data_IF_411369628685
#
_entry.id   IF_411369628685
#
_cell.length_a   1.000
_cell.length_b   1.000
_cell.length_c   1.000
_cell.angle_alpha   90.00
_cell.angle_beta   90.00
_cell.angle_gamma   90.00
#
_symmetry.space_group_name_H-M   'P 1'
#
loop_
_entity.id
_entity.type
_entity.pdbx_description
1 polymer ?
#
# COMPACT_ATOMS: atom_id res chain seq x y z
N UNK A 1 -1.21 -52.88 17.88
CA UNK A 1 -2.62 -51.91 18.24
C UNK A 1 -2.18 -51.67 20.03
N UNK A 2 -2.81 -50.79 20.85
CA UNK A 2 -2.23 -49.84 21.96
C UNK A 2 -0.70 -50.05 22.19
N UNK A 3 0.53 -49.33 21.53
CA UNK A 3 1.22 -48.37 22.77
C UNK A 3 1.82 -47.82 21.75
N UNK A 4 1.72 -47.00 20.99
CA UNK A 4 1.56 -45.44 20.78
C UNK A 4 0.49 -44.46 20.49
N UNK A 5 0.20 -43.82 22.00
CA UNK A 5 -1.24 -42.91 22.50
C UNK A 5 -0.99 -42.49 23.72
N UNK A 6 0.54 -42.15 23.75
CA UNK A 6 0.42 -41.48 25.50
C UNK A 6 1.53 -40.43 25.50
N UNK A 7 1.57 -39.42 24.91
CA UNK A 7 2.72 -38.59 25.00
C UNK A 7 2.57 -37.60 24.26
N UNK A 8 1.60 -37.09 23.99
CA UNK A 8 0.76 -36.03 24.00
C UNK A 8 -0.57 -35.50 24.56
N UNK A 9 -0.25 -35.61 26.34
CA UNK A 9 -1.15 -34.90 26.54
C UNK A 9 -0.47 -34.36 27.55
N UNK A 10 0.82 -33.58 27.89
CA UNK A 10 0.59 -32.76 29.45
C UNK A 10 1.74 -31.63 28.33
N UNK A 11 1.20 -30.38 27.42
CA UNK A 11 2.02 -29.58 27.82
C UNK A 11 0.89 -28.21 27.25
N UNK A 12 -0.32 -28.41 27.87
CA UNK A 12 -1.55 -27.54 27.66
C UNK A 12 -1.99 -26.58 29.05
N UNK A 13 -1.32 -26.01 29.50
CA UNK A 13 -1.44 -25.05 30.26
C UNK A 13 0.00 -24.06 30.71
N UNK A 14 0.22 -23.29 29.38
CA UNK A 14 1.01 -22.14 29.32
C UNK A 14 1.48 -21.38 27.91
N UNK A 15 0.33 -20.89 27.72
CA UNK A 15 0.07 -19.98 26.47
C UNK A 15 -0.87 -19.23 26.54
N UNK A 16 -1.09 -18.05 27.28
CA UNK A 16 -2.00 -17.17 27.66
C UNK A 16 -0.83 -15.80 27.16
N UNK A 17 -0.91 -14.83 26.30
CA UNK A 17 0.09 -13.97 26.42
C UNK A 17 0.44 -13.81 25.03
N UNK A 18 -0.28 -12.01 24.51
CA UNK A 18 0.81 -11.93 23.05
C UNK A 18 0.30 -12.11 21.78
N UNK A 19 -1.30 -11.49 20.74
CA UNK A 19 -1.18 -10.35 20.58
C UNK A 19 -0.96 -9.96 19.11
N UNK A 20 -1.42 -10.18 18.44
CA UNK A 20 -1.15 -9.12 16.66
C UNK A 20 -2.72 -9.12 16.56
N UNK A 21 -3.99 -8.94 16.41
CA UNK A 21 -5.38 -8.72 16.13
C UNK A 21 -5.62 -8.00 17.80
N UNK A 22 -5.86 -6.64 17.13
CA UNK A 22 -7.27 -5.78 18.40
C UNK A 22 -8.68 -5.99 18.12
N UNK A 23 -9.20 -6.79 18.49
CA UNK A 23 -10.96 -6.14 18.84
C UNK A 23 -10.85 -5.22 19.40
N UNK A 24 -11.61 -4.34 19.16
CA UNK A 24 -12.25 -3.05 20.28
C UNK A 24 -13.57 -3.29 19.95
N UNK A 25 -14.84 -3.07 21.15
CA UNK A 25 -15.90 -3.90 21.82
C UNK A 25 -17.33 -2.91 21.90
N UNK A 26 -17.99 -3.19 21.03
CA UNK A 26 -19.79 -3.24 21.40
C UNK A 26 -20.43 -4.87 22.05
N UNK A 27 -20.86 -5.22 23.02
CA UNK A 27 -22.20 -6.20 23.00
C UNK A 27 -23.09 -5.47 23.18
N UNK A 28 -23.93 -6.45 22.26
CA UNK A 28 -25.35 -6.44 21.88
C UNK A 28 -26.03 -7.52 22.16
N UNK A 29 -27.20 -7.31 23.17
CA UNK A 29 -27.62 -8.58 23.65
C UNK A 29 -28.48 -9.17 22.00
N UNK A 30 -28.96 -10.75 22.21
CA UNK A 30 -29.64 -11.41 21.66
C UNK A 30 -31.25 -10.34 21.53
N UNK A 31 -32.08 -10.35 20.41
CA UNK A 31 -33.16 -10.24 20.71
C UNK A 31 -33.35 -10.86 19.41
N UNK A 32 -34.72 -12.12 19.59
CA UNK A 32 -35.67 -13.30 18.65
C UNK A 32 -36.31 -12.27 18.03
N UNK A 33 -36.56 -12.22 16.67
CA UNK A 33 -38.13 -11.82 15.70
C UNK A 33 -38.13 -12.93 15.01
N UNK A 34 -39.14 -13.86 14.96
CA UNK A 34 -39.28 -14.62 14.15
C UNK A 34 -40.34 -14.53 12.83
N UNK A 35 -40.50 -15.06 11.72
CA UNK A 35 -41.66 -15.13 10.61
C UNK A 35 -41.72 -14.18 9.57
N UNK A 36 -42.25 -14.25 8.50
CA UNK A 36 -42.84 -15.67 7.91
C UNK A 36 -43.41 -15.37 6.60
N UNK A 37 -42.79 -16.10 5.01
CA UNK A 37 -43.85 -16.28 4.19
C UNK A 37 -44.38 -15.37 3.44
N UNK A 38 -44.01 -15.16 2.27
CA UNK A 38 -44.45 -15.59 0.93
C UNK A 38 -44.02 -15.06 -0.34
N UNK A 39 -44.41 -16.47 -1.00
CA UNK A 39 -44.23 -15.97 -2.61
C UNK A 39 -45.46 -15.37 -3.17
N UNK A 40 -45.27 -14.66 -4.15
CA UNK A 40 -46.27 -14.17 -5.57
C UNK A 40 -45.33 -14.45 -6.52
N UNK A 41 -45.90 -15.33 -7.91
CA UNK A 41 -45.19 -15.33 -9.52
C UNK A 41 -45.84 -14.53 -10.43
N UNK A 42 -45.23 -14.31 -11.16
CA UNK A 42 -46.02 -13.26 -12.12
C UNK A 42 -45.26 -12.76 -13.51
N UNK A 43 -45.21 -13.65 -14.17
CA UNK A 43 -44.76 -13.41 -15.45
C UNK A 43 -46.13 -13.74 -16.62
N UNK A 44 -46.73 -13.14 -17.65
CA UNK A 44 -45.31 -13.23 -18.42
C UNK A 44 -45.66 -11.56 -20.17
N UNK A 45 -44.49 -11.25 -20.41
CA UNK A 45 -44.79 -11.34 -22.37
C UNK A 45 -44.30 -10.54 -23.44
N UNK A 46 -43.79 -11.42 -24.18
CA UNK A 46 -43.11 -11.17 -24.98
C UNK A 46 -42.25 -9.95 -25.92
N UNK A 47 -41.35 -11.03 -27.02
CA UNK A 47 -40.36 -9.66 -27.45
C UNK A 47 -40.56 -9.62 -28.89
N UNK A 48 -40.49 -8.41 -29.21
CA UNK A 48 -40.45 -7.63 -30.78
C UNK A 48 -38.81 -6.98 -30.73
N UNK A 49 -38.13 -7.42 -32.22
CA UNK A 49 -36.96 -7.02 -32.92
C UNK A 49 -36.72 -6.02 -33.59
N UNK A 50 -35.58 -4.92 -32.93
CA UNK A 50 -35.21 -4.67 -35.02
C UNK A 50 -34.04 -3.68 -34.54
N UNK A 51 -32.81 -3.72 -35.65
CA UNK A 51 -31.56 -2.98 -36.07
C UNK A 51 -31.48 -1.08 -35.19
N UNK A 52 -30.34 -1.45 -35.01
CA UNK A 52 -29.52 -1.00 -35.98
C UNK A 52 -28.29 0.10 -35.16
N UNK A 53 -26.87 0.01 -36.08
CA UNK A 53 -25.57 0.95 -36.12
C UNK A 53 -24.33 0.75 -35.12
N UNK A 54 -23.48 0.19 -35.73
CA UNK A 54 -22.01 0.63 -35.27
C UNK A 54 -21.94 1.68 -35.47
N UNK A 55 -21.61 2.35 -34.29
CA UNK A 55 -20.29 3.48 -33.89
C UNK A 55 -19.76 3.66 -33.10
N UNK A 56 -18.30 3.93 -33.20
CA UNK A 56 -17.33 3.90 -32.31
C UNK A 56 -17.24 4.81 -31.42
N UNK A 57 -16.92 4.57 -30.17
CA UNK A 57 -16.23 5.60 -29.03
C UNK A 57 -14.95 6.87 -29.63
N UNK A 58 -15.18 7.82 -29.96
CA UNK A 58 -14.37 9.07 -30.20
C UNK A 58 -13.74 9.63 -28.48
N UNK A 59 -12.59 9.68 -28.15
CA UNK A 59 -12.66 10.46 -26.56
C UNK A 59 -13.08 11.95 -26.81
N UNK A 60 -13.93 11.90 -25.25
CA UNK A 60 -14.12 12.74 -24.60
C UNK A 60 -13.15 13.98 -24.38
N UNK A 61 -12.95 14.83 -25.34
CA UNK A 61 -11.82 16.18 -24.21
C UNK A 61 -12.76 16.84 -24.08
N UNK A 62 -13.11 17.18 -22.45
CA UNK A 62 -13.50 18.21 -21.73
C UNK A 62 -13.15 19.56 -22.36
N UNK A 63 -13.28 20.41 -23.15
CA UNK A 63 -12.49 21.71 -22.94
C UNK A 63 -13.55 22.68 -21.86
N UNK A 64 -12.32 23.16 -20.69
CA UNK A 64 -12.69 23.83 -19.69
C UNK A 64 -13.14 25.20 -19.90
N UNK A 65 -14.25 26.01 -20.06
CA UNK A 65 -14.23 27.59 -20.53
C UNK A 65 -13.84 28.35 -19.43
N UNK A 66 -13.29 29.14 -19.36
CA UNK A 66 -12.91 30.34 -18.57
C UNK A 66 -13.88 31.19 -18.26
N UNK A 67 -14.44 31.18 -17.07
CA UNK A 67 -15.32 32.50 -17.00
C UNK A 67 -14.38 33.47 -16.22
N UNK A 68 -14.39 34.47 -16.53
CA UNK A 68 -13.23 35.51 -15.98
C UNK A 68 -14.70 36.47 -15.35
N UNK A 69 -15.04 36.34 -13.62
CA UNK A 69 -15.46 37.78 -13.05
C UNK A 69 -14.83 37.94 -11.53
N UNK A 70 -14.20 39.31 -11.86
CA UNK A 70 -13.74 39.88 -10.93
C UNK A 70 -12.52 39.90 -9.70
N UNK A 71 -11.60 40.85 -10.27
CA UNK A 71 -10.52 41.27 -9.24
C UNK A 71 -10.90 42.66 -8.27
N UNK A 72 -10.16 41.88 -7.21
CA UNK A 72 -10.17 42.98 -5.95
C UNK A 72 -9.25 42.43 -4.53
N UNK A 73 -7.99 42.93 -4.14
CA UNK A 73 -7.14 41.88 -3.03
C UNK A 73 -6.87 41.03 -3.24
N UNK A 74 -5.55 41.32 -3.72
CA UNK A 74 -4.18 40.23 -3.39
C UNK A 74 -4.70 38.51 -3.23
N UNK A 75 -5.32 38.75 -4.58
CA UNK A 75 -5.71 37.24 -4.86
C UNK A 75 -5.12 35.79 -4.54
N UNK A 76 -4.96 35.51 -3.43
CA UNK A 76 -4.50 34.25 -3.08
C UNK A 76 -5.41 33.07 -3.54
N UNK A 77 -4.87 32.61 -4.45
CA UNK A 77 -5.77 31.96 -6.04
C UNK A 77 -5.54 30.41 -4.78
N UNK A 78 -7.38 30.20 -4.70
CA UNK A 78 -7.44 29.28 -3.87
C UNK A 78 -7.73 28.05 -4.86
N UNK A 79 -7.21 26.72 -4.82
CA UNK A 79 -7.65 25.84 -5.58
C UNK A 79 -8.51 24.95 -4.93
N UNK A 80 -9.47 25.25 -6.01
CA UNK A 80 -10.68 24.29 -6.01
C UNK A 80 -10.85 23.00 -6.38
N UNK A 81 -10.75 21.94 -5.22
CA UNK A 81 -10.96 20.25 -5.78
C UNK A 81 -11.99 19.54 -6.08
N UNK A 82 -12.48 18.82 -7.13
CA UNK A 82 -13.63 17.74 -7.39
C UNK A 82 -13.62 17.06 -6.07
N UNK A 83 -12.82 16.62 -5.45
CA UNK A 83 -12.63 15.34 -4.67
C UNK A 83 -14.10 15.16 -3.86
N UNK A 84 -14.52 14.12 -3.78
CA UNK A 84 -15.80 13.75 -3.36
C UNK A 84 -15.47 12.17 -2.10
N UNK A 85 -13.96 11.64 -1.84
CA UNK A 85 -13.78 10.98 -0.58
C UNK A 85 -13.10 10.84 -0.14
N UNK A 86 -12.36 10.34 1.12
CA UNK A 86 -11.40 10.79 1.75
C UNK A 86 -10.14 10.25 1.50
N UNK A 87 -10.05 9.57 0.70
CA UNK A 87 -8.98 9.12 -0.32
C UNK A 87 -8.00 9.96 -1.43
N UNK A 88 -9.25 10.89 -2.03
CA UNK A 88 -8.77 11.76 -3.07
C UNK A 88 -8.82 12.73 -2.47
N UNK A 89 -9.55 12.91 -1.04
CA UNK A 89 -8.48 14.90 0.19
C UNK A 89 -7.09 14.70 0.07
N UNK A 90 -7.01 13.21 0.60
CA UNK A 90 -5.44 12.55 1.33
C UNK A 90 -4.81 12.98 -0.43
N UNK A 91 -4.74 11.76 -1.32
CA UNK A 91 -4.42 12.58 -2.76
C UNK A 91 -3.95 13.71 -3.17
N UNK A 92 -5.40 14.71 -3.12
CA UNK A 92 -4.52 15.94 -3.42
C UNK A 92 -4.06 16.64 -2.43
N UNK A 93 -4.51 16.49 -0.96
CA UNK A 93 -3.01 17.04 -0.24
C UNK A 93 -1.28 16.54 -0.54
N UNK A 94 -1.13 15.12 -0.27
CA UNK A 94 0.50 15.19 -0.79
C UNK A 94 0.39 15.19 -2.21
N UNK A 95 -0.10 15.22 -3.05
CA UNK A 95 0.06 16.01 -4.36
C UNK A 95 0.91 17.71 -4.23
N UNK A 96 -0.45 18.27 -3.30
CA UNK A 96 0.24 20.07 -3.07
C UNK A 96 1.40 20.37 -2.28
N UNK A 97 1.52 19.17 -1.28
CA UNK A 97 3.06 18.68 -0.48
C UNK A 97 4.58 19.00 -1.38
N UNK A 98 4.25 17.83 -2.08
CA UNK A 98 5.32 17.16 -3.54
C UNK A 98 5.10 18.65 -4.38
N UNK A 99 4.44 19.32 -4.70
CA UNK A 99 4.59 20.56 -5.37
C UNK A 99 4.90 21.65 -4.79
N UNK A 100 4.99 21.73 -3.28
CA UNK A 100 5.25 23.12 -3.06
C UNK A 100 6.87 22.32 -2.48
N UNK A 101 7.33 21.30 -2.28
CA UNK A 101 8.75 20.64 -2.09
C UNK A 101 9.72 21.00 -3.19
N UNK A 102 8.71 20.56 -4.47
CA UNK A 102 9.45 21.36 -5.68
C UNK A 102 10.35 22.82 -6.18
N UNK A 103 9.84 23.73 -5.16
CA UNK A 103 9.60 25.10 -5.41
C UNK A 103 8.92 25.35 -6.75
N UNK A 104 8.00 24.36 -6.99
CA UNK A 104 6.90 24.73 -8.08
C UNK A 104 5.49 25.50 -7.95
N UNK A 105 5.19 26.21 -6.37
CA UNK A 105 4.95 26.76 -5.68
C UNK A 105 5.19 27.34 -4.18
N UNK A 106 5.10 28.70 -3.95
CA UNK A 106 5.48 28.71 -2.41
C UNK A 106 4.15 28.59 -1.39
N UNK A 107 3.17 28.53 -2.18
CA UNK A 107 2.01 28.40 -1.20
C UNK A 107 0.55 27.57 -2.03
N UNK A 108 0.04 26.99 -1.72
CA UNK A 108 -0.60 26.23 -2.29
C UNK A 108 -2.24 26.43 -1.39
N UNK A 109 -3.45 26.62 -1.35
CA UNK A 109 -4.84 26.51 -0.48
C UNK A 109 -5.63 25.72 -1.21
N UNK A 110 -5.87 24.26 -0.69
CA UNK A 110 -6.35 23.98 -1.50
C UNK A 110 -8.17 23.82 -0.89
N UNK A 111 -9.45 23.89 -1.22
CA UNK A 111 -10.63 24.03 -0.80
C UNK A 111 -11.25 22.46 -1.84
N UNK A 112 -12.23 22.06 -0.93
CA UNK A 112 -12.89 20.34 -0.66
C UNK A 112 -14.29 20.39 -0.55
N UNK A 113 -15.49 21.45 -1.60
CA UNK A 113 -16.25 21.81 -1.66
C UNK A 113 -17.61 20.53 -1.44
N UNK A 114 -17.34 19.70 -2.61
CA UNK A 114 -17.85 18.44 -2.81
C UNK A 114 -17.72 17.09 -1.43
N UNK A 115 -16.80 17.20 -1.01
CA UNK A 115 -16.30 16.23 0.03
C UNK A 115 -17.02 16.87 1.57
N UNK A 116 -18.39 15.89 1.78
CA UNK A 116 -18.89 16.13 2.58
C UNK A 116 -18.53 15.57 4.14
N UNK A 117 -17.24 14.76 3.76
CA UNK A 117 -16.91 14.13 5.28
C UNK A 117 -16.13 15.02 6.09
N UNK A 118 -15.62 15.90 5.53
CA UNK A 118 -14.44 16.79 6.02
C UNK A 118 -15.06 17.84 6.25
N UNK A 119 -16.40 18.21 6.41
CA UNK A 119 -17.23 19.47 7.30
C UNK A 119 -17.16 18.71 8.34
N UNK A 120 -17.34 17.13 9.14
CA UNK A 120 -17.19 16.95 10.25
C UNK A 120 -15.94 17.52 10.90
N UNK A 121 -15.24 18.08 12.03
CA UNK A 121 -14.16 18.29 12.57
C UNK A 121 -13.23 17.39 13.15
N UNK A 122 -13.87 15.93 13.34
CA UNK A 122 -14.02 14.83 13.92
C UNK A 122 -13.16 14.43 13.13
N UNK A 123 -13.30 14.26 11.76
CA UNK A 123 -12.96 13.62 10.54
C UNK A 123 -11.47 14.05 10.44
N UNK A 124 -12.08 15.86 10.34
CA UNK A 124 -10.89 16.19 10.35
C UNK A 124 -9.65 16.28 11.04
N UNK A 125 -10.10 16.24 12.19
CA UNK A 125 -9.09 15.83 13.40
C UNK A 125 -8.39 14.33 12.86
N UNK A 126 -8.88 13.59 12.70
CA UNK A 126 -8.24 12.11 12.45
C UNK A 126 -7.64 12.13 11.02
N UNK A 127 -8.09 13.19 10.22
CA UNK A 127 -6.94 13.19 8.67
C UNK A 127 -5.73 13.31 8.98
N UNK A 128 -5.67 14.84 9.98
CA UNK A 128 -4.52 15.58 10.54
C UNK A 128 -3.82 14.59 11.37
N UNK A 129 -4.06 13.93 12.53
CA UNK A 129 -3.16 12.82 13.30
C UNK A 129 -3.05 11.75 12.14
N UNK A 130 -3.23 11.21 10.99
CA UNK A 130 -2.67 10.40 10.15
C UNK A 130 -1.35 11.08 9.49
N UNK A 131 -1.98 12.31 8.94
CA UNK A 131 -0.62 13.34 8.41
C UNK A 131 0.59 13.62 9.14
N UNK A 132 0.05 13.71 10.46
CA UNK A 132 1.39 13.92 11.90
C UNK A 132 2.16 12.61 11.80
N UNK A 133 1.08 11.48 11.83
CA UNK A 133 2.49 10.02 11.32
C UNK A 133 2.91 9.89 10.45
N UNK A 134 2.49 10.02 9.55
CA UNK A 134 3.08 10.08 7.94
C UNK A 134 4.35 10.90 8.06
N UNK A 135 4.21 12.05 8.50
CA UNK A 135 5.34 13.31 8.68
C UNK A 135 6.48 12.34 9.36
N UNK A 136 6.57 11.05 10.20
CA UNK A 136 7.93 10.85 10.33
C UNK A 136 9.01 10.26 9.59
N UNK A 137 8.17 9.70 8.33
CA UNK A 137 8.81 9.37 7.60
C UNK A 137 8.79 9.78 6.21
N UNK A 138 8.51 11.15 6.45
CA UNK A 138 8.96 12.47 5.13
C UNK A 138 10.35 13.03 5.56
N UNK A 139 10.72 13.27 4.42
CA UNK A 139 11.96 14.24 4.17
C UNK A 139 11.76 15.38 4.32
N UNK A 140 10.72 16.52 3.70
CA UNK A 140 10.56 17.89 4.09
C UNK A 140 9.15 18.02 4.72
N UNK A 141 8.19 17.25 4.78
CA UNK A 141 6.94 17.68 5.18
C UNK A 141 6.69 17.72 6.83
N UNK A 142 6.68 18.89 7.51
CA UNK A 142 6.89 18.84 8.85
C UNK A 142 8.01 19.74 9.50
N UNK A 143 9.15 19.68 8.22
CA UNK A 143 10.04 20.74 8.65
C UNK A 143 10.63 21.73 7.59
N UNK A 144 10.21 22.00 6.49
CA UNK A 144 10.24 22.59 5.50
C UNK A 144 8.82 22.82 4.87
N UNK A 145 8.00 22.24 4.81
CA UNK A 145 6.70 22.15 4.36
C UNK A 145 5.63 22.08 5.59
N UNK A 146 4.59 23.39 5.28
CA UNK A 146 3.71 22.98 6.73
C UNK A 146 2.40 22.43 6.59
N UNK A 147 1.54 22.53 6.84
CA UNK A 147 -0.27 22.11 6.46
C UNK A 147 -0.60 22.95 7.47
N UNK A 148 -1.60 24.25 7.24
CA UNK A 148 -2.57 24.81 8.19
C UNK A 148 -3.72 24.55 7.81
N UNK A 149 -4.89 24.01 8.63
CA UNK A 149 -6.24 24.31 8.73
C UNK A 149 -6.56 25.57 8.59
N UNK A 150 -7.45 26.09 7.72
CA UNK A 150 -8.16 27.25 7.80
C UNK A 150 -9.56 26.81 8.20
N UNK A 151 -10.47 27.00 9.08
CA UNK A 151 -11.48 26.52 9.34
C UNK A 151 -12.51 27.44 8.78
N UNK A 152 -14.14 27.15 8.28
CA UNK A 152 -14.71 28.12 7.77
C UNK A 152 -15.75 28.20 8.49
N UNK A 153 -17.20 28.84 8.03
CA UNK A 153 -17.77 29.29 8.48
C UNK A 153 -18.38 27.62 9.13
N UNK A 154 -19.86 27.37 9.79
CA UNK A 154 -20.54 26.10 10.37
C UNK A 154 -21.13 25.27 9.37
N UNK A 155 -20.88 24.54 8.96
CA UNK A 155 -21.20 23.48 7.71
C UNK A 155 -20.38 23.53 6.42
N UNK A 156 -19.15 24.54 6.85
CA UNK A 156 -18.27 24.06 5.16
C UNK A 156 -16.80 23.71 5.45
N UNK A 157 -16.21 22.69 4.49
CA UNK A 157 -15.36 22.28 4.47
C UNK A 157 -14.18 23.38 4.58
N UNK A 158 -13.49 22.75 5.38
CA UNK A 158 -12.34 23.69 5.94
C UNK A 158 -11.10 23.91 4.51
N UNK A 159 -10.65 25.28 4.90
CA UNK A 159 -9.22 25.41 3.28
C UNK A 159 -8.12 24.30 4.21
N UNK A 160 -7.37 23.97 3.33
CA UNK A 160 -5.94 23.44 3.69
C UNK A 160 -4.79 24.27 2.77
N UNK A 161 -3.82 24.73 3.85
CA UNK A 161 -3.05 25.64 3.56
C UNK A 161 -1.45 25.03 3.68
N UNK A 162 -0.90 24.41 2.44
CA UNK A 162 0.29 24.12 2.51
C UNK A 162 1.36 25.39 1.95
N UNK A 163 2.32 25.52 2.82
CA UNK A 163 2.99 26.52 2.34
C UNK A 163 4.64 25.71 2.67
N UNK A 164 5.69 26.63 2.01
CA UNK A 164 7.31 26.78 2.40
C UNK A 164 7.45 27.51 3.95
N UNK A 165 8.09 26.74 4.78
CA UNK A 165 9.16 27.64 5.73
C UNK A 165 9.76 28.29 5.40
N UNK A 166 9.81 29.61 5.09
CA UNK A 166 11.13 30.16 5.04
C UNK A 166 11.44 30.45 6.26
N UNK A 167 12.82 30.02 6.94
CA UNK A 167 13.58 30.47 7.97
C UNK A 167 14.21 29.06 8.82
N UNK A 168 15.03 28.94 8.70
CA UNK A 168 16.24 29.81 9.13
C UNK A 168 18.13 29.84 8.50
N UNK A 169 17.86 30.45 7.18
CA UNK A 169 18.84 30.90 6.66
C UNK A 169 19.66 32.21 7.30
N UNK A 170 19.44 31.77 8.42
CA UNK A 170 20.01 32.92 9.62
C UNK A 170 21.36 32.06 10.27
N UNK A 171 22.89 32.82 9.54
CA UNK A 171 23.88 32.23 10.24
C UNK A 171 23.89 33.20 11.57
N UNK A 172 23.16 32.04 12.63
CA UNK A 172 24.10 32.31 14.27
C UNK A 172 25.30 31.55 14.08
N UNK A 173 26.33 32.62 14.14
CA UNK A 173 27.78 32.18 14.44
C UNK A 173 27.76 31.83 15.85
N UNK A 174 27.50 30.13 16.23
CA UNK A 174 27.73 29.77 17.28
C UNK A 174 29.20 29.33 17.20
N UNK A 175 30.27 29.70 17.93
CA UNK A 175 31.39 29.58 17.66
C UNK A 175 31.79 28.30 17.54
N UNK A 176 32.33 27.14 16.83
CA UNK A 176 33.32 26.26 16.94
C UNK A 176 34.00 25.91 17.75
N UNK A 177 33.70 25.69 18.68
CA UNK A 177 34.50 24.53 19.97
C UNK A 177 34.44 23.69 19.28
N UNK A 178 35.39 23.45 18.09
CA UNK A 178 36.22 22.27 17.83
C UNK A 178 37.31 21.44 18.75
N UNK A 179 37.23 20.68 19.58
CA UNK A 179 37.54 19.89 20.17
C UNK A 179 37.46 18.23 19.38
N UNK A 180 38.18 17.98 18.45
CA UNK A 180 38.38 16.99 17.98
C UNK A 180 38.06 15.55 18.64
N UNK A 181 37.52 15.10 18.18
CA UNK A 181 36.93 13.63 17.98
C UNK A 181 36.44 12.86 17.31
N UNK A 182 36.65 12.95 16.03
CA UNK A 182 36.77 12.43 14.95
C UNK A 182 38.03 11.89 14.27
N UNK A 183 38.78 11.59 14.76
CA UNK A 183 40.16 10.69 14.27
C UNK A 183 39.97 9.24 15.04
N UNK A 184 38.70 8.97 15.55
CA UNK A 184 38.75 7.30 15.69
C UNK A 184 38.02 6.75 14.49
N UNK A 185 37.65 7.21 13.03
CA UNK A 185 37.31 6.81 12.05
C UNK A 185 38.44 6.28 11.03
N UNK A 186 39.25 7.57 11.54
CA UNK A 186 41.04 7.80 10.39
C UNK A 186 41.61 6.29 10.94
N UNK A 187 41.51 6.17 12.02
CA UNK A 187 42.75 4.86 12.50
C UNK A 187 42.16 2.99 11.86
N UNK A 188 40.72 3.50 11.85
CA UNK A 188 40.60 2.14 10.95
C UNK A 188 39.99 2.32 9.70
N UNK A 189 40.76 3.29 9.15
CA UNK A 189 40.21 3.33 7.59
C UNK A 189 41.43 2.21 6.62
N UNK A 190 42.00 1.89 7.21
CA UNK A 190 43.26 1.13 6.73
C UNK A 190 42.21 -0.67 6.70
N UNK A 191 41.90 -0.66 7.86
CA UNK A 191 41.25 -2.03 8.10
C UNK A 191 39.50 -2.12 7.20
N UNK A 192 39.36 -0.93 6.13
CA UNK A 192 37.92 -1.15 5.53
C UNK A 192 38.51 -0.93 4.23
N UNK A 193 39.86 -1.10 4.02
CA UNK A 193 40.48 -0.98 2.81
C UNK A 193 40.54 -2.39 1.96
N UNK A 194 39.79 -3.68 2.11
CA UNK A 194 39.55 -4.76 1.40
C UNK A 194 38.44 -4.33 0.66
N UNK A 195 39.12 -4.32 -0.53
CA UNK A 195 37.98 -3.80 -2.03
C UNK A 195 37.26 -5.18 -2.72
N UNK A 196 37.42 -5.54 -1.71
CA UNK A 196 35.99 -7.12 -1.94
C UNK A 196 34.47 -6.89 -1.66
N UNK A 197 33.62 -6.64 -2.21
CA UNK A 197 32.87 -6.34 -1.73
C UNK A 197 32.09 -7.92 -1.13
N UNK A 198 31.43 -7.38 -0.19
CA UNK A 198 31.05 -9.04 0.56
C UNK A 198 29.72 -9.71 -0.49
N UNK A 199 29.93 -10.93 -0.38
CA UNK A 199 28.47 -11.53 -1.27
C UNK A 199 26.99 -11.45 -0.97
N UNK A 200 26.75 -10.96 0.33
CA UNK A 200 25.33 -10.23 0.47
C UNK A 200 25.75 -8.42 0.35
N UNK A 201 26.78 -7.94 -0.13
CA UNK A 201 26.47 -6.29 -0.79
C UNK A 201 26.62 -6.67 -2.10
N UNK A 202 27.49 -7.68 -2.53
CA UNK A 202 26.94 -8.08 -4.42
C UNK A 202 25.26 -8.21 -4.51
N UNK A 203 24.83 -8.99 -3.58
CA UNK A 203 23.53 -9.58 -3.75
C UNK A 203 22.55 -8.15 -3.72
N UNK A 204 22.53 -7.44 -2.74
CA UNK A 204 22.19 -6.58 -2.90
C UNK A 204 22.10 -5.07 -3.80
N UNK A 205 23.64 -5.16 -4.64
CA UNK A 205 23.74 -3.95 -5.53
C UNK A 205 23.11 -4.99 -7.01
N UNK A 206 23.11 -6.37 -6.98
CA UNK A 206 22.06 -6.79 -8.11
C UNK A 206 20.32 -6.76 -8.02
N UNK A 207 20.28 -6.87 -6.58
CA UNK A 207 18.89 -6.49 -6.31
C UNK A 207 18.20 -4.93 -6.41
N UNK A 208 18.84 -3.71 -6.10
CA UNK A 208 18.85 -2.74 -6.19
C UNK A 208 19.33 -2.09 -8.35
N UNK A 209 19.23 -3.10 -8.82
CA UNK A 209 19.59 -2.66 -10.38
C UNK A 209 18.19 -2.77 -10.79
N UNK A 210 17.22 -1.62 -11.43
CA UNK A 210 16.35 -1.61 -11.63
C UNK A 210 15.92 -1.43 -12.97
N UNK A 211 14.97 -1.96 -13.82
CA UNK A 211 15.47 -1.68 -15.64
C UNK A 211 14.38 -0.58 -15.79
N UNK A 212 14.92 0.31 -16.67
CA UNK A 212 14.72 1.45 -17.39
C UNK A 212 13.78 1.37 -17.81
N UNK A 213 12.93 0.58 -18.26
CA UNK A 213 11.78 0.38 -19.28
C UNK A 213 10.69 -0.58 -18.04
N UNK A 214 9.57 0.22 -18.12
CA UNK A 214 8.23 -0.16 -17.27
C UNK A 214 7.51 -1.52 -18.03
N UNK A 215 7.78 -1.54 -19.16
CA UNK A 215 7.38 -2.65 -19.63
C UNK A 215 7.99 -4.28 -19.27
N UNK A 216 9.36 -4.18 -19.06
CA UNK A 216 10.17 -5.06 -18.15
C UNK A 216 9.84 -5.15 -16.70
N UNK A 217 9.95 -4.22 -15.77
CA UNK A 217 9.58 -3.90 -15.44
C UNK A 217 7.76 -4.68 -14.37
N UNK A 218 6.91 -4.42 -15.65
CA UNK A 218 5.17 -4.66 -15.38
C UNK A 218 5.83 -6.54 -15.77
N UNK A 219 6.59 -6.69 -16.98
CA UNK A 219 6.73 -7.96 -17.50
C UNK A 219 7.43 -9.33 -15.98
N UNK A 220 8.44 -8.60 -15.40
CA UNK A 220 8.92 -9.30 -14.37
C UNK A 220 8.11 -9.57 -13.17
N UNK A 221 7.28 -8.45 -12.40
CA UNK A 221 6.54 -8.49 -11.87
C UNK A 221 5.59 -9.21 -12.16
N UNK A 222 4.66 -9.45 -13.63
CA UNK A 222 3.79 -10.73 -14.15
C UNK A 222 3.98 -12.11 -13.99
N UNK A 223 5.19 -12.18 -14.62
CA UNK A 223 6.13 -13.76 -14.36
C UNK A 223 6.11 -14.21 -12.90
N UNK A 224 6.64 -13.21 -12.03
CA UNK A 224 6.83 -13.59 -10.50
C UNK A 224 5.06 -14.00 -9.83
N UNK A 225 3.66 -12.99 -10.48
CA UNK A 225 2.14 -12.94 -9.62
C UNK A 225 2.45 -14.62 -10.23
N UNK A 226 2.48 -15.20 -11.40
CA UNK A 226 2.00 -16.37 -12.45
C UNK A 226 2.82 -17.81 -11.96
N UNK A 227 3.80 -17.16 -11.31
CA UNK A 227 4.77 -18.46 -10.64
C UNK A 227 4.65 -18.19 -9.55
N UNK A 228 4.91 -17.67 -8.51
CA UNK A 228 5.30 -17.52 -6.84
C UNK A 228 3.55 -17.30 -7.07
N UNK A 229 2.78 -16.51 -7.15
CA UNK A 229 1.48 -16.27 -6.77
C UNK A 229 0.47 -17.10 -6.70
N UNK A 230 0.65 -17.25 -8.12
CA UNK A 230 -0.30 -18.50 -8.39
C UNK A 230 -0.37 -19.62 -8.82
N UNK A 231 0.74 -20.37 -9.53
CA UNK A 231 0.97 -21.63 -9.73
C UNK A 231 1.44 -22.08 -8.51
N UNK A 232 2.52 -21.83 -7.71
CA UNK A 232 2.90 -21.95 -6.29
C UNK A 232 1.81 -22.00 -4.95
N UNK A 233 0.49 -21.29 -5.25
CA UNK A 233 -0.50 -21.23 -4.79
C UNK A 233 -0.06 -20.41 -2.91
N UNK A 234 0.26 -19.80 -3.06
CA UNK A 234 0.99 -18.96 -2.33
C UNK A 234 -0.43 -17.96 -2.09
N UNK A 235 -1.21 -17.69 -2.73
CA UNK A 235 -2.54 -16.85 -2.56
C UNK A 235 -3.24 -17.96 -3.12
N UNK A 236 -4.69 -18.27 -2.71
CA UNK A 236 -5.47 -19.34 -3.54
C UNK A 236 -6.86 -18.27 -3.76
N UNK A 237 -6.51 -17.01 -4.06
CA UNK A 237 -7.12 -16.27 -4.99
C UNK A 237 -7.05 -15.69 -5.95
N UNK A 238 -5.61 -15.32 -6.24
CA UNK A 238 -5.18 -14.68 -7.62
C UNK A 238 -5.55 -16.35 -8.71
N UNK A 239 -5.83 -15.96 -9.71
CA UNK A 239 -5.56 -17.05 -10.65
C UNK A 239 -4.35 -16.96 -11.92
N UNK A 240 -4.10 -16.06 -11.70
CA UNK A 240 -3.19 -15.46 -13.15
C UNK A 240 -2.70 -14.18 -12.44
N UNK A 241 -1.66 -13.51 -12.69
CA UNK A 241 -1.52 -12.05 -13.05
C UNK A 241 -2.41 -11.28 -13.78
N UNK A 242 -3.30 -11.62 -14.39
CA UNK A 242 -4.95 -10.67 -14.77
C UNK A 242 -5.76 -10.97 -14.11
N UNK A 243 -5.84 -12.00 -13.33
CA UNK A 243 -6.88 -12.48 -12.64
C UNK A 243 -6.85 -12.13 -11.27
N UNK A 244 -7.55 -11.97 -9.91
CA UNK A 244 -7.70 -12.02 -8.59
C UNK A 244 -9.02 -11.71 -8.00
N UNK A 245 -9.07 -12.09 -6.64
CA UNK A 245 -10.13 -12.19 -5.64
C UNK A 245 -11.41 -12.70 -6.36
N UNK A 246 -12.09 -12.84 -4.90
CA UNK A 246 -13.65 -13.78 -5.51
C UNK A 246 -14.67 -12.75 -5.11
N UNK A 247 -15.29 -12.40 -6.16
CA UNK A 247 -15.36 -12.94 -7.27
C UNK A 247 -14.31 -12.51 -8.15
N UNK A 248 -13.67 -13.37 -9.07
CA UNK A 248 -12.38 -13.21 -9.67
C UNK A 248 -12.43 -11.79 -11.07
N UNK A 249 -11.95 -10.81 -10.83
CA UNK A 249 -11.53 -9.50 -11.33
C UNK A 249 -10.09 -9.30 -11.91
N UNK A 250 -10.52 -8.09 -12.93
CA UNK A 250 -9.11 -7.68 -13.55
C UNK A 250 -7.93 -7.04 -12.14
N UNK A 251 -6.79 -7.92 -12.22
CA UNK A 251 -5.72 -6.98 -11.31
C UNK A 251 -5.31 -5.56 -12.31
N UNK A 252 -5.15 -4.53 -11.71
CA UNK A 252 -4.55 -3.18 -12.23
C UNK A 252 -2.80 -3.36 -11.38
N UNK A 253 -2.48 -2.46 -12.79
CA UNK A 253 -1.12 -2.21 -11.96
C UNK A 253 -0.11 -1.08 -12.25
N UNK A 254 0.08 -0.80 -11.41
CA UNK A 254 0.43 0.88 -11.97
C UNK A 254 1.91 0.84 -11.44
N UNK A 255 2.78 1.67 -11.95
CA UNK A 255 4.47 1.76 -11.53
C UNK A 255 4.45 3.11 -11.57
N UNK A 256 5.78 3.44 -9.92
CA UNK A 256 5.83 4.44 -9.37
C UNK A 256 7.73 4.97 -9.25
N UNK A 257 8.25 5.39 -10.07
CA UNK A 257 9.55 5.57 -9.87
C UNK A 257 9.63 6.91 -9.17
N UNK A 258 8.74 7.30 -8.23
CA UNK A 258 9.45 8.18 -7.26
C UNK A 258 9.83 8.00 -6.03
N UNK A 259 11.21 8.27 -5.78
CA UNK A 259 11.99 7.78 -4.40
C UNK A 259 11.47 8.51 -3.08
N UNK A 260 10.63 9.54 -3.11
CA UNK A 260 10.49 10.05 -1.80
C UNK A 260 8.68 10.05 -1.00
N UNK A 261 8.90 9.19 0.14
CA UNK A 261 7.80 9.23 0.70
C UNK A 261 6.56 10.27 0.36
N UNK A 262 7.01 11.35 0.48
CA UNK A 262 5.30 12.15 -0.13
C UNK A 262 5.09 12.05 -1.32
N UNK A 263 5.36 11.81 -2.38
CA UNK A 263 5.33 11.40 -3.58
C UNK A 263 4.36 10.18 -3.80
N UNK A 264 5.00 9.18 -2.97
CA UNK A 264 4.45 7.46 -2.73
C UNK A 264 2.92 7.83 -2.22
N UNK A 265 3.13 9.04 -0.68
CA UNK A 265 1.48 8.86 -0.42
C UNK A 265 1.01 9.55 -1.76
N UNK A 266 1.43 10.15 -2.18
CA UNK A 266 0.18 10.95 -3.20
C UNK A 266 -0.55 10.16 -4.48
N UNK A 267 0.46 9.35 -4.80
CA UNK A 267 0.12 8.36 -5.57
C UNK A 267 -0.17 6.78 -4.85
N UNK A 268 0.02 6.39 -3.85
CA UNK A 268 -0.83 5.45 -3.35
C UNK A 268 -2.04 5.83 -3.02
N UNK A 269 -2.72 7.08 -2.62
CA UNK A 269 -4.04 7.79 -2.38
C UNK A 269 -4.86 7.84 -3.65
N UNK A 270 -4.19 8.08 -4.79
CA UNK A 270 -4.76 8.06 -6.12
C UNK A 270 -5.21 6.72 -6.31
N UNK A 271 -4.32 5.81 -6.05
CA UNK A 271 -4.44 4.08 -6.58
C UNK A 271 -6.24 3.68 -5.43
N UNK A 272 -5.99 4.11 -4.13
CA UNK A 272 -6.92 3.80 -3.31
C UNK A 272 -8.54 4.42 -3.86
N UNK A 273 -8.09 5.88 -3.91
CA UNK A 273 -9.43 6.18 -4.34
C UNK A 273 -9.48 6.12 -5.99
N UNK A 274 -8.79 5.29 -6.64
CA UNK A 274 -9.14 4.76 -8.27
C UNK A 274 -10.46 3.28 -7.56
N UNK A 275 -9.34 2.97 -6.79
CA UNK A 275 -10.23 1.36 -6.05
C UNK A 275 -11.36 1.53 -5.67
N UNK A 276 -11.51 2.60 -4.74
CA UNK A 276 -12.54 2.80 -3.95
C UNK A 276 -13.92 2.89 -4.98
N UNK A 277 -13.44 3.83 -5.96
CA UNK A 277 -14.43 4.50 -7.52
C UNK A 277 -14.87 3.20 -8.14
N UNK A 278 -14.20 2.55 -8.46
CA UNK A 278 -14.44 1.35 -9.80
C UNK A 278 -15.13 0.37 -8.93
N UNK A 279 -15.66 -0.48 -10.10
CA UNK A 279 -15.96 -1.66 -9.85
C UNK A 279 -15.36 -2.54 -9.61
N UNK A 280 -15.72 -3.92 -8.82
CA UNK A 280 -14.74 -5.10 -8.48
C UNK A 280 -14.63 -5.84 -10.07
N UNK A 281 -15.59 -5.50 -10.66
CA UNK A 281 -15.66 -6.46 -11.66
C UNK A 281 -14.72 -4.95 -12.58
N UNK A 282 -14.38 -4.54 -12.94
CA UNK A 282 -13.34 -3.80 -13.54
C UNK A 282 -12.05 -3.34 -12.75
N UNK A 283 -11.89 -3.33 -11.47
CA UNK A 283 -10.55 -3.31 -11.03
C UNK A 283 -10.85 -4.04 -9.61
N UNK A 284 -10.08 -5.26 -9.53
CA UNK A 284 -10.56 -6.15 -8.43
C UNK A 284 -9.42 -5.89 -6.96
N UNK A 285 -8.26 -5.53 -7.50
CA UNK A 285 -7.08 -5.49 -6.66
C UNK A 285 -6.23 -4.36 -7.54
N UNK A 286 -5.13 -3.75 -6.72
CA UNK A 286 -4.40 -2.51 -7.59
C UNK A 286 -2.55 -3.03 -6.70
N UNK A 287 -2.05 -3.44 -7.55
CA UNK A 287 -0.20 -3.54 -7.31
C UNK A 287 -0.07 -2.22 -8.05
N UNK A 288 0.52 -1.84 -6.78
CA UNK A 288 1.16 -0.51 -6.69
C UNK A 288 2.48 -1.18 -6.32
N UNK A 289 3.53 -1.05 -7.50
CA UNK A 289 4.70 -1.22 -7.97
C UNK A 289 5.68 0.14 -7.58
N UNK A 290 6.83 -0.20 -6.82
CA UNK A 290 7.62 0.79 -6.26
C UNK A 290 9.11 0.46 -6.71
N UNK A 291 9.83 0.55 -7.68
CA UNK A 291 11.06 -0.37 -8.46
C UNK A 291 12.25 0.97 -7.30
N UNK A 292 12.33 2.27 -7.45
CA UNK A 292 12.88 2.97 -7.27
C UNK A 292 12.91 2.94 -5.31
N UNK A 293 11.92 2.68 -4.64
CA UNK A 293 11.89 3.29 -3.93
C UNK A 293 11.89 2.06 -2.31
N UNK A 294 12.80 2.43 -1.45
CA UNK A 294 13.45 1.88 -0.63
C UNK A 294 13.67 0.09 -1.32
N UNK A 295 14.40 0.23 -1.98
CA UNK A 295 14.57 -1.60 -2.61
C UNK A 295 15.61 -1.71 -1.74
N UNK A 296 16.47 -1.38 -1.34
CA UNK A 296 17.59 -1.79 -0.53
C UNK A 296 17.36 -1.44 1.12
N UNK A 297 16.24 -1.25 1.33
CA UNK A 297 16.19 -1.11 2.72
C UNK A 297 15.23 -1.10 3.21
N UNK A 298 14.48 -2.20 4.01
CA UNK A 298 13.35 -2.90 4.20
C UNK A 298 12.95 -2.19 5.92
N UNK A 299 13.62 -1.88 6.24
CA UNK A 299 13.38 -1.45 7.60
C UNK A 299 11.98 0.08 7.45
N UNK A 300 13.44 1.11 6.64
CA UNK A 300 12.81 1.96 5.97
C UNK A 300 11.24 1.77 4.99
N UNK A 301 11.19 1.14 4.43
CA UNK A 301 10.25 0.87 3.72
C UNK A 301 9.01 -0.26 4.68
N UNK A 302 9.70 -0.70 5.78
CA UNK A 302 8.72 -1.34 6.90
C UNK A 302 7.84 -0.09 7.90
N UNK A 303 8.61 0.84 8.05
CA UNK A 303 8.25 2.07 8.89
C UNK A 303 7.36 2.92 7.97
N UNK A 304 7.94 2.99 6.47
CA UNK A 304 6.42 3.81 5.70
C UNK A 304 5.50 2.52 5.49
N UNK A 305 5.55 1.59 5.96
CA UNK A 305 3.81 1.20 5.32
C UNK A 305 3.33 0.39 6.41
N UNK A 306 3.75 0.78 7.48
CA UNK A 306 3.16 0.77 9.18
C UNK A 306 2.32 2.42 9.25
N UNK A 307 3.10 3.28 8.51
CA UNK A 307 1.93 4.35 8.47
C UNK A 307 0.75 4.51 7.37
N UNK A 308 0.75 3.61 6.60
CA UNK A 308 -0.14 3.06 5.21
C UNK A 308 -1.65 2.48 6.30
N UNK A 309 -0.93 1.64 6.59
CA UNK A 309 -1.84 0.50 7.52
C UNK A 309 -2.65 1.46 8.83
N UNK A 310 -1.82 1.86 9.64
CA UNK A 310 -2.84 2.91 10.95
C UNK A 310 -3.58 3.78 10.52
N UNK A 311 -3.45 4.53 8.59
CA UNK A 311 -4.24 5.28 8.40
C UNK A 311 -5.22 4.78 7.53
N UNK A 312 -5.52 3.65 7.42
CA UNK A 312 -6.57 2.99 6.80
C UNK A 312 -7.47 2.71 7.89
N UNK A 313 -7.16 2.39 9.19
CA UNK A 313 -7.99 2.44 10.62
C UNK A 313 -8.47 3.24 11.27
N UNK A 314 -7.79 4.17 11.19
CA UNK A 314 -7.67 5.43 11.42
C UNK A 314 -8.95 6.44 11.16
N UNK A 315 -9.02 6.38 9.73
CA UNK A 315 -9.88 7.20 8.46
C UNK A 315 -11.17 6.07 8.24
N UNK A 316 -10.98 4.75 9.06
CA UNK A 316 -12.01 3.55 8.96
C UNK A 316 -11.89 2.96 6.99
N UNK A 317 -11.25 3.54 6.12
CA UNK A 317 -11.27 3.11 5.21
C UNK A 317 -10.50 1.63 5.23
N UNK A 318 -10.52 0.69 6.49
CA UNK A 318 -10.26 -0.39 6.32
C UNK A 318 -11.37 -1.21 6.19
N UNK A 319 -12.72 -0.80 6.59
CA UNK A 319 -13.48 -1.28 5.60
C UNK A 319 -13.66 -1.63 4.20
N UNK A 320 -13.27 -0.86 3.48
CA UNK A 320 -13.30 -1.12 1.81
C UNK A 320 -12.10 -1.89 1.40
N UNK A 321 -10.81 -1.45 2.15
CA UNK A 321 -10.00 -1.66 1.65
C UNK A 321 -8.64 -2.37 2.62
N UNK A 322 -7.86 -3.52 1.97
CA UNK A 322 -6.49 -3.97 3.04
C UNK A 322 -5.27 -4.38 2.18
N UNK A 323 -4.45 -4.20 3.22
CA UNK A 323 -3.14 -3.41 2.46
C UNK A 323 -1.92 -5.19 2.61
N UNK A 324 -1.33 -5.08 1.34
CA UNK A 324 -0.53 -5.98 1.66
C UNK A 324 0.40 -5.76 0.91
N UNK A 325 1.90 -6.22 1.70
CA UNK A 325 3.26 -5.52 1.20
C UNK A 325 4.19 -6.58 0.84
N UNK A 326 4.88 -6.26 -0.32
CA UNK A 326 5.94 -7.17 -0.32
C UNK A 326 7.19 -6.46 -0.73
N UNK A 327 8.71 -7.09 -0.14
CA UNK A 327 9.94 -6.22 -0.64
C UNK A 327 11.17 -7.26 -0.92
N UNK A 328 11.92 -7.62 -1.71
CA UNK A 328 13.09 -8.08 -1.60
C UNK A 328 13.76 -8.94 -0.66
N UNK A 329 13.69 -8.02 0.39
CA UNK A 329 14.39 -8.03 1.42
C UNK A 329 13.19 -8.53 2.46
N UNK A 330 12.22 -8.97 2.02
CA UNK A 330 10.88 -9.20 2.98
C UNK A 330 11.53 -10.10 4.11
N UNK A 331 10.93 -9.65 5.79
CA UNK A 331 11.40 -11.02 7.15
C UNK A 331 10.10 -10.55 7.50
N UNK A 332 9.47 -11.66 7.79
CA UNK A 332 8.35 -11.64 9.11
C UNK A 332 9.00 -11.40 10.58
N UNK A 333 8.12 -10.48 10.88
CA UNK A 333 8.89 -9.63 12.31
C UNK A 333 8.66 -11.03 13.51
N UNK A 334 8.08 -12.15 13.41
CA UNK A 334 7.80 -12.92 14.63
C UNK A 334 9.22 -13.75 14.37
N UNK A 335 10.27 -13.81 13.55
CA UNK A 335 11.01 -14.53 13.09
C UNK A 335 11.34 -16.02 13.43
N UNK A 336 12.23 -16.40 13.88
CA UNK A 336 12.66 -18.18 13.70
C UNK A 336 11.21 -18.90 14.35
N UNK A 337 10.68 -18.61 14.85
CA UNK A 337 9.07 -19.36 15.31
C UNK A 337 7.83 -19.51 14.25
N UNK A 338 8.22 -18.53 13.20
CA UNK A 338 7.32 -18.81 11.98
C UNK A 338 7.91 -19.30 10.26
N UNK A 339 9.30 -18.87 10.58
CA UNK A 339 10.66 -19.02 9.44
C UNK A 339 10.48 -20.76 9.41
N UNK A 340 10.60 -21.01 9.86
CA UNK A 340 10.81 -22.50 9.64
C UNK A 340 12.37 -22.39 9.71
N UNK A 341 13.13 -23.71 9.85
CA UNK A 341 14.65 -23.52 10.12
C UNK A 341 15.21 -23.12 8.50
N UNK A 342 14.81 -22.94 7.49
CA UNK A 342 15.51 -22.61 6.29
C UNK A 342 14.87 -20.86 5.81
N UNK A 343 14.00 -19.73 6.17
CA UNK A 343 13.51 -19.12 5.78
C UNK A 343 12.81 -18.96 4.71
N UNK A 344 12.33 -20.04 3.89
CA UNK A 344 11.15 -19.95 2.51
C UNK A 344 10.62 -19.35 2.77
N UNK A 345 9.60 -18.98 4.23
CA UNK A 345 8.10 -18.60 4.37
C UNK A 345 8.49 -17.35 3.89
N UNK A 346 9.65 -16.77 4.37
CA UNK A 346 9.56 -15.01 3.52
C UNK A 346 9.29 -14.80 1.79
N UNK A 347 9.61 -15.92 1.24
CA UNK A 347 9.23 -15.46 -0.21
C UNK A 347 7.84 -15.66 -0.53
N UNK A 348 6.81 -15.89 0.62
CA UNK A 348 5.60 -15.12 0.27
C UNK A 348 5.59 -14.13 0.15
N UNK A 349 6.31 -13.12 0.74
CA UNK A 349 5.95 -12.13 0.50
C UNK A 349 7.52 -11.39 -0.35
N UNK A 350 8.37 -12.10 -0.40
CA UNK A 350 9.73 -11.74 -1.50
C UNK A 350 9.19 -11.17 -3.06
N UNK A 351 9.63 -9.94 -3.34
CA UNK A 351 9.12 -9.67 -4.47
C UNK A 351 10.36 -9.15 -5.50
N UNK A 352 10.68 -9.08 -6.77
CA UNK A 352 11.74 -8.88 -7.43
C UNK A 352 11.46 -6.88 -6.93
N UNK A 353 10.78 -6.56 -6.58
CA UNK A 353 10.25 -5.01 -6.44
C UNK A 353 9.72 -4.73 -5.45
N UNK A 354 9.74 -3.74 -4.43
CA UNK A 354 8.88 -3.24 -3.74
C UNK A 354 7.31 -2.80 -3.66
N UNK A 355 6.77 -3.57 -3.24
CA UNK A 355 4.98 -3.45 -3.65
C UNK A 355 4.18 -3.03 -2.79
N UNK A 356 3.32 -1.90 -2.94
CA UNK A 356 1.86 -2.57 -2.36
C UNK A 356 0.75 -2.92 -2.95
N UNK A 357 0.28 -4.28 -2.23
CA UNK A 357 -1.30 -4.78 -2.85
C UNK A 357 -2.59 -4.31 -2.35
N UNK A 358 -3.28 -3.83 -2.92
CA UNK A 358 -4.13 -2.60 -2.45
C UNK A 358 -5.37 -3.65 -2.87
N UNK A 359 -5.97 -4.27 -1.88
CA UNK A 359 -7.12 -5.36 -1.87
C UNK A 359 -8.69 -4.93 -1.55
N UNK A 360 -9.83 -5.44 -1.83
CA UNK A 360 -10.91 -4.82 -1.24
C UNK A 360 -10.95 -5.67 -0.41
N UNK A 361 -11.23 -5.08 0.89
CA UNK A 361 -11.99 -5.86 2.40
C UNK A 361 -13.51 -7.39 1.76
N UNK A 362 -13.83 -6.82 1.26
CA UNK A 362 -15.15 -7.48 0.81
C UNK A 362 -15.01 -8.48 0.28
N UNK A 363 -14.16 -8.34 -0.83
CA UNK A 363 -13.45 -9.90 -1.79
C UNK A 363 -12.73 -10.92 -0.69
N UNK A 364 -11.82 -10.18 0.01
CA UNK A 364 -10.71 -10.92 1.05
C UNK A 364 -11.81 -11.68 1.95
N UNK A 365 -12.93 -11.10 2.68
CA UNK A 365 -13.57 -11.41 3.28
C UNK A 365 -14.49 -12.57 3.12
N UNK A 366 -14.87 -12.31 1.75
CA UNK A 366 -15.83 -13.66 0.92
C UNK A 366 -14.74 -15.11 0.95
N UNK A 367 -13.50 -14.86 0.55
CA UNK A 367 -12.45 -15.58 0.18
C UNK A 367 -11.85 -16.52 1.73
N UNK A 368 -12.23 -15.68 3.06
CA UNK A 368 -11.67 -16.68 3.54
C UNK A 368 -13.17 -17.46 4.66
N UNK A 369 -13.91 -16.89 4.09
CA UNK A 369 -15.13 -17.95 4.31
C UNK A 369 -14.67 -19.74 3.73
N UNK A 370 -13.83 -19.26 2.21
CA UNK A 370 -13.98 -20.53 1.61
C UNK A 370 -12.98 -21.30 2.25
N UNK A 371 -11.65 -20.42 2.48
CA UNK A 371 -10.87 -21.32 2.93
C UNK A 371 -10.44 -20.72 4.37
N UNK A 372 -10.25 -21.31 5.58
CA UNK A 372 -9.49 -20.83 6.58
C UNK A 372 -8.14 -20.26 6.44
N UNK A 373 -7.67 -19.14 6.83
CA UNK A 373 -6.36 -18.51 6.68
C UNK A 373 -5.23 -18.74 7.34
N UNK A 374 -5.50 -19.74 8.29
CA UNK A 374 -4.45 -20.62 8.97
C UNK A 374 -3.46 -21.76 8.12
N UNK A 375 -4.59 -22.27 6.91
CA UNK A 375 -4.08 -23.11 6.17
C UNK A 375 -3.39 -22.34 5.33
N UNK A 376 -3.54 -21.18 4.46
CA UNK A 376 -2.55 -20.61 3.92
C UNK A 376 -1.19 -20.59 4.41
N UNK A 377 -0.74 -19.93 5.45
CA UNK A 377 -0.05 -19.88 5.88
C UNK A 377 1.45 -21.66 5.94
N UNK A 378 0.69 -22.04 6.25
CA UNK A 378 0.99 -23.56 6.27
C UNK A 378 2.15 -24.41 4.96
N UNK A 379 0.62 -24.21 4.39
CA UNK A 379 0.67 -24.76 2.89
C UNK A 379 2.18 -23.84 2.01
N UNK A 380 2.18 -22.37 2.07
CA UNK A 380 2.56 -21.77 1.84
C UNK A 380 4.55 -21.54 1.94
N UNK A 381 4.33 -21.99 3.42
CA UNK A 381 6.02 -22.53 4.23
C UNK A 381 6.11 -23.75 3.51
N UNK A 382 5.27 -24.67 3.78
CA UNK A 382 5.59 -26.13 3.08
C UNK A 382 5.99 -26.40 1.85
N UNK A 383 5.39 -25.67 0.42
CA UNK A 383 5.56 -25.61 -0.65
C UNK A 383 6.92 -24.69 -0.78
N UNK A 384 7.68 -24.06 -0.28
CA UNK A 384 8.38 -23.08 -0.52
C UNK A 384 9.66 -23.42 0.15
N UNK A 385 9.38 -24.25 1.05
CA UNK A 385 10.58 -24.85 1.32
C UNK A 385 11.14 -25.80 0.89
N UNK A 386 9.81 -26.63 0.03
CA UNK A 386 10.21 -27.88 -0.98
C UNK A 386 11.25 -27.13 -2.10
N UNK A 387 11.00 -26.38 -2.60
CA UNK A 387 12.21 -25.29 -3.35
C UNK A 387 13.38 -25.27 -2.83
N UNK A 388 13.42 -24.95 -1.68
CA UNK A 388 14.43 -24.03 -0.63
C UNK A 388 14.72 -22.28 -1.12
N UNK A 389 15.22 -22.11 0.06
CA UNK A 389 15.44 -20.50 0.42
C UNK A 389 16.76 -20.64 -0.92
N UNK A 390 17.82 -21.53 -1.03
CA UNK A 390 18.99 -21.16 -1.58
C UNK A 390 18.32 -20.60 -3.10
N UNK A 391 17.15 -21.13 -3.82
CA UNK A 391 17.05 -21.58 -5.14
C UNK A 391 15.70 -20.31 -5.27
N UNK A 392 14.98 -20.12 -4.05
CA UNK A 392 14.48 -19.09 -4.24
C UNK A 392 15.24 -17.96 -4.11
N UNK A 393 15.91 -17.66 -3.62
CA UNK A 393 16.90 -16.74 -3.56
C UNK A 393 17.83 -15.86 -4.84
N UNK A 394 18.44 -17.37 -5.37
CA UNK A 394 19.09 -17.20 -6.77
C UNK A 394 18.39 -16.77 -7.91
N UNK A 395 17.02 -17.29 -8.19
CA UNK A 395 15.75 -16.79 -8.97
C UNK A 395 15.03 -15.10 -8.50
N UNK A 396 14.98 -14.72 -7.38
CA UNK A 396 15.04 -13.73 -6.86
C UNK A 396 15.82 -12.58 -7.60
N UNK A 397 17.37 -12.59 -7.05
CA UNK A 397 18.29 -11.95 -7.95
C UNK A 397 18.22 -11.90 -9.27
N UNK A 398 18.35 -12.68 -9.84
CA UNK A 398 17.95 -13.04 -11.30
C UNK A 398 16.98 -12.56 -11.64
N UNK A 399 16.11 -12.48 -10.93
CA UNK A 399 14.44 -12.34 -12.01
C UNK A 399 13.70 -12.95 -12.95
N UNK A 400 14.33 -14.35 -12.67
CA UNK A 400 13.95 -15.41 -13.33
C UNK A 400 13.06 -16.61 -12.49
N UNK A 401 11.72 -16.43 -13.03
CA UNK A 401 10.79 -17.91 -12.44
C UNK A 401 10.93 -19.03 -12.96
N UNK A 402 11.42 -18.78 -13.95
CA UNK A 402 11.22 -19.92 -15.35
C UNK A 402 11.04 -21.40 -14.73
N UNK A 403 11.99 -21.73 -14.24
CA UNK A 403 12.42 -22.90 -13.14
C UNK A 403 11.44 -23.69 -12.38
N UNK A 404 10.30 -22.82 -12.27
CA UNK A 404 8.81 -23.37 -11.39
C UNK A 404 7.74 -23.32 -12.58
N UNK A 405 7.89 -23.06 -13.77
CA UNK A 405 6.93 -22.75 -14.39
C UNK A 405 5.70 -24.16 -14.69
N UNK A 406 6.58 -25.50 -14.24
CA UNK A 406 6.22 -26.44 -14.28
C UNK A 406 5.76 -27.63 -13.18
N UNK A 407 5.97 -26.29 -11.98
CA UNK A 407 5.36 -26.78 -10.86
C UNK A 407 4.06 -26.32 -10.28
N UNK A 408 3.19 -26.74 -10.37
CA UNK A 408 2.00 -26.31 -10.10
C UNK A 408 1.53 -27.40 -8.83
N UNK A 409 0.96 -26.59 -7.85
CA UNK A 409 0.64 -27.08 -7.03
C UNK A 409 -0.70 -27.27 -6.71
N UNK A 410 -1.31 -28.40 -6.54
CA UNK A 410 -3.04 -28.62 -7.12
C UNK A 410 -3.70 -28.47 -5.68
#
# INVERSE_FOLDING_TARGET
TMRRLAAAAFFLLSVLGSSAFQPNPWGFSFDLARRAASAVRRQPTRAIPCCRSMLRPRPFLARCSASAANQGAGDRKVEETGATNLADVLAHIWGAIARVMDKKSDEIILSFPSCKVITNPMAVNKLVGHLEVCKDCCESFGSTVTLKIIPRGDGESPYFQIKTVQGASGSDGLAEDDDDDWDVLSKYADLLDSNEATPAELELEKLTQVPDDDNEVLKIIRDWVNVIISDMGVCPFSRNADKAGLPLGPVHYSISRQTRPEDIYSEYWKEVSLLIQQDEKDISTTLHILPNFYIGNSEAFTSFTDTLSQSLSALGIEKYIQLVFFHPQWVFRDGADRMGESGAANFARRSSFPMINILRTNQVRLAQKSIPTGLVYTQNEETLMEVGAENLQKMLVARDWSPLTNTKVD
#
